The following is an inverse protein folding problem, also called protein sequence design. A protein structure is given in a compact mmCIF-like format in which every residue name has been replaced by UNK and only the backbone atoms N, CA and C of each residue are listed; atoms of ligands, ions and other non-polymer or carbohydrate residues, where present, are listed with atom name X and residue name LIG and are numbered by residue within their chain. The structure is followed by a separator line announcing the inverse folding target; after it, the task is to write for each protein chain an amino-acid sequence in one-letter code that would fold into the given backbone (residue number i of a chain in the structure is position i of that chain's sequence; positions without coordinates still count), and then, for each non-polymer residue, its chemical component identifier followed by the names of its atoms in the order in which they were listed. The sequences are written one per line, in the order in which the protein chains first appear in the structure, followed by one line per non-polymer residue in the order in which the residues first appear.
data_IF_234700248641
#
_entry.id   IF_234700248641
#
_cell.length_a   1.000
_cell.length_b   1.000
_cell.length_c   1.000
_cell.angle_alpha   90.00
_cell.angle_beta   90.00
_cell.angle_gamma   90.00
#
_symmetry.space_group_name_H-M   'P 1'
#
loop_
_entity.id
_entity.type
_entity.pdbx_description
1 polymer ?
#
# COMPACT_ATOMS: atom_id res chain seq x y z
N UNK A 1 -13.43 -3.14 -12.53
CA UNK A 1 -12.83 -4.11 -11.42
C UNK A 1 -11.12 -4.18 -11.55
N UNK A 2 -10.83 -3.49 -10.14
CA UNK A 2 -9.32 -3.27 -9.73
C UNK A 2 -8.60 -4.06 -9.82
N UNK A 3 -8.08 -4.61 -11.24
CA UNK A 3 -7.09 -5.55 -11.21
C UNK A 3 -5.88 -5.53 -10.59
N UNK A 4 -5.85 -4.82 -9.31
CA UNK A 4 -4.54 -4.72 -8.57
C UNK A 4 -4.65 -4.15 -7.35
N UNK A 5 -6.02 -4.62 -6.85
CA UNK A 5 -6.18 -4.30 -5.64
C UNK A 5 -5.81 -5.47 -4.57
N UNK A 6 -5.90 -6.70 -4.97
CA UNK A 6 -5.39 -7.75 -4.26
C UNK A 6 -3.55 -7.32 -4.29
N UNK A 7 -3.04 -7.07 -5.19
CA UNK A 7 -1.58 -6.68 -5.36
C UNK A 7 -0.97 -5.16 -4.05
N UNK A 8 -2.28 -4.49 -4.02
CA UNK A 8 -2.35 -3.00 -2.92
C UNK A 8 -2.77 -3.82 -1.59
N UNK A 9 -3.46 -4.71 -1.56
CA UNK A 9 -3.65 -5.54 -0.23
C UNK A 9 -2.70 -5.89 0.25
N UNK A 10 -1.28 -6.39 -0.59
CA UNK A 10 -0.38 -7.01 0.07
C UNK A 10 1.05 -6.21 0.52
N UNK A 11 0.80 -5.04 -0.39
CA UNK A 11 1.42 -3.47 -0.07
C UNK A 11 1.16 -2.83 1.38
N UNK A 12 0.03 -3.35 1.75
CA UNK A 12 -0.93 -2.58 2.58
C UNK A 12 -1.08 -1.17 2.14
N UNK A 13 -1.21 -1.33 0.89
CA UNK A 13 -1.79 0.22 0.46
C UNK A 13 -3.56 0.41 0.31
N UNK A 14 -4.15 1.39 0.28
CA UNK A 14 -5.52 1.16 0.17
C UNK A 14 -5.66 2.37 -1.15
N UNK A 15 -6.63 2.13 -2.00
CA UNK A 15 -6.90 2.97 -3.20
C UNK A 15 -7.56 4.42 -2.86
N UNK A 16 -7.43 5.20 -3.35
CA UNK A 16 -8.29 6.67 -2.74
C UNK A 16 -7.39 6.99 -1.43
N UNK A 17 -6.53 6.32 -0.58
CA UNK A 17 -5.96 7.15 0.65
C UNK A 17 -4.69 7.64 0.48
N UNK A 18 -4.58 8.40 1.49
CA UNK A 18 -2.68 8.46 1.96
C UNK A 18 -2.39 7.42 1.79
N UNK A 19 -2.54 6.08 2.15
CA UNK A 19 -1.36 4.93 2.00
C UNK A 19 -1.72 4.55 0.90
N UNK A 20 -2.02 4.76 -0.22
CA UNK A 20 -2.43 4.31 -1.31
C UNK A 20 -1.11 3.79 -2.09
N UNK A 21 0.04 4.27 -1.88
CA UNK A 21 1.33 3.33 -1.90
C UNK A 21 1.87 2.48 -1.29
N UNK A 22 1.25 2.27 -0.10
CA UNK A 22 1.42 1.66 1.32
C UNK A 22 3.08 1.23 1.23
N UNK A 23 3.67 0.07 1.60
CA UNK A 23 5.37 -0.05 1.56
C UNK A 23 5.98 0.18 -0.06
N UNK A 24 4.70 0.23 -1.21
CA UNK A 24 5.90 0.62 -2.00
C UNK A 24 6.91 0.53 -2.17
N UNK A 25 7.43 2.17 -1.81
CA UNK A 25 8.61 2.37 -1.99
C UNK A 25 9.64 1.97 -1.13
N UNK A 26 9.64 1.81 -0.27
CA UNK A 26 10.42 1.01 1.01
C UNK A 26 10.95 -0.32 0.50
N UNK A 27 9.92 -1.29 0.19
CA UNK A 27 9.96 -2.78 -0.67
C UNK A 27 11.36 -2.11 -1.91
N UNK A 28 10.96 -1.20 -3.00
CA UNK A 28 11.64 -1.17 -4.36
C UNK A 28 13.13 -0.10 -3.83
N UNK A 29 13.08 0.55 -2.81
CA UNK A 29 14.19 1.20 -2.30
C UNK A 29 15.09 -0.31 -1.77
N UNK A 30 14.38 -0.72 -0.95
CA UNK A 30 14.91 -1.99 -0.56
C UNK A 30 16.16 -2.85 -1.41
N UNK A 31 14.98 -3.28 -2.29
CA UNK A 31 15.77 -4.24 -3.60
C UNK A 31 16.63 -3.23 -4.53
N UNK A 32 16.78 -2.33 -4.68
CA UNK A 32 17.72 -1.80 -5.20
C UNK A 32 18.77 -1.67 -4.61
N UNK A 33 19.03 -1.20 -3.07
CA UNK A 33 19.99 -1.45 -2.23
C UNK A 33 20.97 -2.82 -2.45
N UNK A 34 19.98 -3.06 -2.42
CA UNK A 34 20.62 -5.02 -2.27
C UNK A 34 21.06 -5.50 -3.36
N UNK A 35 20.29 -5.04 -4.74
CA UNK A 35 20.84 -5.23 -6.31
C UNK A 35 22.29 -4.49 -6.32
N UNK A 36 22.77 -3.27 -5.43
CA UNK A 36 23.90 -2.71 -6.07
C UNK A 36 24.99 -2.98 -4.66
N UNK A 37 24.46 -3.71 -3.63
CA UNK A 37 25.08 -4.36 -2.69
C UNK A 37 25.64 -5.82 -3.26
N UNK A 38 25.02 -6.34 -3.85
CA UNK A 38 25.03 -7.71 -4.43
C UNK A 38 26.17 -7.52 -5.60
N UNK A 39 25.70 -6.83 -6.48
CA UNK A 39 26.49 -6.43 -7.65
C UNK A 39 27.85 -5.83 -7.31
N UNK A 40 28.01 -5.70 -6.02
CA UNK A 40 29.19 -4.96 -5.53
C UNK A 40 30.09 -3.40 -6.49
N UNK A 41 28.79 -2.76 -7.04
CA UNK A 41 29.20 -1.37 -7.34
C UNK A 41 29.26 -1.20 -6.05
N UNK A 42 28.61 -0.89 -5.22
CA UNK A 42 28.71 0.07 -3.53
C UNK A 42 29.76 -1.08 -2.99
N UNK A 43 30.67 -0.95 -2.88
CA UNK A 43 32.11 -1.80 -2.31
C UNK A 43 31.67 -1.83 -0.57
N UNK A 44 30.61 -2.13 0.17
CA UNK A 44 30.51 -2.00 1.36
C UNK A 44 30.64 -3.66 2.39
N UNK A 45 31.50 -4.06 3.14
CA UNK A 45 31.38 -5.06 3.89
C UNK A 45 30.25 -4.98 4.68
N UNK A 46 29.34 -5.44 4.69
CA UNK A 46 28.44 -5.61 5.76
C UNK A 46 29.11 -5.95 6.81
N UNK A 47 29.53 -6.77 7.50
CA UNK A 47 30.07 -7.38 8.51
C UNK A 47 30.86 -6.32 9.27
N UNK A 48 31.35 -4.75 8.87
CA UNK A 48 31.62 -3.97 9.57
C UNK A 48 30.32 -2.72 9.70
N UNK A 49 30.44 -2.91 11.37
CA UNK A 49 29.45 -1.73 11.69
C UNK A 49 29.21 -0.36 11.08
N UNK A 50 30.51 0.28 10.63
CA UNK A 50 30.74 1.26 9.72
C UNK A 50 29.95 1.20 8.42
N UNK A 51 30.41 0.75 7.59
CA UNK A 51 29.80 0.20 6.33
C UNK A 51 27.93 -0.15 6.41
N UNK A 52 27.90 -0.72 7.48
CA UNK A 52 26.54 -1.51 7.92
C UNK A 52 25.64 -0.30 8.04
N UNK A 53 26.09 0.61 8.96
CA UNK A 53 25.18 2.06 8.87
C UNK A 53 25.50 3.08 7.93
N UNK A 54 26.43 2.79 6.89
CA UNK A 54 26.35 3.70 5.59
C UNK A 54 25.41 2.91 4.82
N UNK A 55 25.35 1.61 5.02
CA UNK A 55 24.06 1.08 3.96
C UNK A 55 22.58 1.15 4.14
N UNK A 56 22.60 1.32 5.89
CA UNK A 56 20.95 1.69 5.84
C UNK A 56 20.77 3.01 6.04
N UNK A 57 21.62 4.13 5.55
CA UNK A 57 21.79 5.51 5.52
C UNK A 57 21.60 5.78 4.30
N UNK A 58 22.19 4.81 3.06
CA UNK A 58 22.03 5.20 1.76
C UNK A 58 20.88 4.46 1.40
N UNK A 59 20.26 3.27 1.91
CA UNK A 59 18.98 2.71 1.85
C UNK A 59 17.81 3.67 2.07
N UNK A 60 17.96 4.43 3.32
CA UNK A 60 17.01 5.22 3.93
C UNK A 60 16.55 6.36 2.47
N UNK A 61 17.87 7.24 2.21
CA UNK A 61 18.17 8.09 0.92
C UNK A 61 17.11 7.85 -0.24
N UNK A 62 17.51 6.49 -0.52
CA UNK A 62 16.78 5.69 -1.70
C UNK A 62 15.24 5.34 -1.52
N UNK A 63 14.84 5.72 -0.49
CA UNK A 63 13.32 5.63 -0.32
C UNK A 63 12.74 6.56 -0.07
N UNK A 64 13.40 7.34 0.15
CA UNK A 64 12.70 8.65 0.12
C UNK A 64 12.72 9.18 -1.47
N UNK A 65 13.51 8.67 -2.20
CA UNK A 65 13.96 9.26 -3.61
C UNK A 65 12.82 8.38 -4.17
N UNK A 66 12.26 7.24 -3.67
CA UNK A 66 11.52 6.48 -4.88
C UNK A 66 10.37 6.67 -3.86
N UNK A 67 9.96 7.69 -3.20
CA UNK A 67 8.35 8.27 -3.27
C UNK A 67 8.10 8.60 -3.82
N UNK A 68 8.36 9.65 -4.22
CA UNK A 68 8.04 10.54 -5.22
C UNK A 68 8.15 10.30 -7.16
N UNK A 69 9.36 8.95 -7.00
CA UNK A 69 9.48 8.44 -8.36
C UNK A 69 7.89 7.80 -8.49
N UNK A 70 7.23 7.09 -7.24
CA UNK A 70 6.17 5.97 -7.54
C UNK A 70 4.80 7.22 -7.51
N UNK A 71 4.95 8.07 -7.02
CA UNK A 71 3.46 8.68 -6.22
C UNK A 71 2.97 9.80 -7.69
N UNK A 72 3.97 10.42 -8.48
CA UNK A 72 3.71 10.29 -10.01
C UNK A 72 2.89 9.97 -10.95
N UNK A 73 3.61 9.07 -11.39
CA UNK A 73 2.70 7.92 -12.21
C UNK A 73 1.12 7.08 -11.24
N UNK A 74 1.33 6.90 -10.14
CA UNK A 74 0.30 6.76 -9.80
C UNK A 74 -0.59 7.49 -9.60
N UNK A 75 -0.39 8.96 -9.19
CA UNK A 75 -1.20 10.10 -9.66
C UNK A 75 -1.93 10.36 -10.79
N UNK A 76 -1.07 10.69 -11.84
CA UNK A 76 -1.56 10.28 -13.48
C UNK A 76 -2.29 9.15 -13.49
N UNK A 77 -2.01 8.38 -13.26
CA UNK A 77 -2.50 6.60 -14.10
C UNK A 77 -3.67 6.03 -13.18
N UNK A 78 -4.27 6.69 -11.89
CA UNK A 78 -4.85 5.49 -11.31
C UNK A 78 -5.89 6.46 -10.41
N UNK A 79 -5.29 7.99 -10.44
CA UNK A 79 -6.30 8.61 -9.15
C UNK A 79 -6.67 9.86 -10.22
N UNK A 80 -7.87 10.30 -9.88
CA UNK A 80 -8.65 11.42 -10.34
C UNK A 80 -9.33 12.52 -9.12
N UNK A 81 -8.51 13.24 -9.48
CA UNK A 81 -8.50 14.45 -8.56
C UNK A 81 -9.87 14.80 -8.27
N UNK A 82 -10.16 15.55 -7.47
CA UNK A 82 -11.73 15.99 -6.75
C UNK A 82 -12.25 17.39 -8.11
N UNK A 83 -13.19 16.81 -8.69
CA UNK A 83 -13.62 18.44 -9.50
C UNK A 83 -13.87 19.62 -8.77
N UNK A 84 -13.78 19.71 -7.61
CA UNK A 84 -13.85 20.99 -6.80
C UNK A 84 -12.50 21.69 -6.89
N UNK A 85 -11.31 20.59 -7.09
CA UNK A 85 -10.18 21.18 -6.62
C UNK A 85 -9.48 21.46 -8.38
N UNK A 86 -10.23 21.34 -9.25
CA UNK A 86 -9.90 21.30 -10.93
C UNK A 86 -10.64 22.52 -11.04
N UNK A 87 -11.95 22.89 -10.51
CA UNK A 87 -12.45 23.97 -10.82
C UNK A 87 -11.69 25.47 -10.35
N UNK A 88 -11.30 25.19 -8.95
CA UNK A 88 -10.62 26.14 -8.48
C UNK A 88 -9.40 26.66 -8.30
N UNK A 89 -8.50 25.39 -8.58
CA UNK A 89 -7.10 26.19 -9.05
C UNK A 89 -6.44 25.23 -9.99
N UNK A 90 -7.60 24.43 -10.39
CA UNK A 90 -7.03 23.60 -11.92
C UNK A 90 -6.35 22.52 -11.98
N UNK A 91 -5.65 21.77 -12.45
CA UNK A 91 -5.74 20.22 -12.82
C UNK A 91 -4.37 19.99 -12.47
N UNK A 92 -3.21 21.03 -12.54
CA UNK A 92 -2.03 21.33 -12.22
C UNK A 92 -2.07 21.58 -10.74
N UNK A 93 -2.31 21.99 -9.70
CA UNK A 93 -2.28 21.88 -8.55
C UNK A 93 -3.24 20.72 -7.72
N UNK A 94 -4.31 20.43 -8.42
CA UNK A 94 -4.90 19.21 -8.01
C UNK A 94 -3.94 17.95 -7.46
N UNK A 95 -3.16 17.86 -9.04
CA UNK A 95 -2.13 16.51 -9.16
C UNK A 95 -1.16 16.98 -7.85
N UNK A 96 -0.80 17.75 -8.01
CA UNK A 96 0.49 18.32 -6.83
C UNK A 96 0.21 18.22 -5.40
N UNK A 97 -1.39 18.57 -5.11
CA UNK A 97 -2.30 18.14 -3.62
C UNK A 97 -1.85 16.01 -3.62
N UNK A 98 -2.04 15.77 -4.29
CA UNK A 98 -2.55 13.88 -4.55
C UNK A 98 -1.21 13.91 -4.08
N UNK A 99 0.00 13.98 -4.99
CA UNK A 99 1.40 14.33 -4.91
C UNK A 99 2.09 14.30 -3.87
N UNK A 100 1.72 15.10 -3.26
CA UNK A 100 2.03 15.74 -1.47
C UNK A 100 1.25 15.13 -0.31
N UNK A 101 -0.01 14.91 -0.70
CA UNK A 101 -0.47 13.34 0.10
C UNK A 101 0.06 11.85 0.15
N UNK A 102 0.52 11.56 -1.15
CA UNK A 102 0.95 10.47 -1.42
C UNK A 102 2.14 10.25 -0.82
N UNK A 103 2.92 11.70 -1.17
CA UNK A 103 4.00 11.59 -0.07
C UNK A 103 4.13 11.35 1.24
N UNK A 104 3.71 12.34 2.05
CA UNK A 104 3.25 12.86 3.24
C UNK A 104 2.79 11.10 3.70
N UNK A 105 2.05 10.11 3.38
CA UNK A 105 1.03 8.95 3.33
C UNK A 105 2.50 7.75 3.49
N UNK A 106 3.48 7.72 2.51
CA UNK A 106 4.45 6.93 2.38
C UNK A 106 5.51 7.51 3.37
N UNK A 107 5.70 8.53 3.60
CA UNK A 107 6.83 8.88 4.34
C UNK A 107 6.26 8.53 5.91
N UNK A 108 5.26 8.39 6.18
CA UNK A 108 4.80 8.30 7.53
C UNK A 108 4.84 6.96 7.70
N UNK A 109 4.70 6.02 6.50
CA UNK A 109 4.70 4.34 6.79
C UNK A 109 6.43 3.85 7.02
N UNK A 110 6.88 4.97 6.07
CA UNK A 110 8.74 4.77 6.41
C UNK A 110 9.03 4.80 7.53
N UNK A 111 8.71 6.10 8.42
CA UNK A 111 8.92 6.42 9.81
C UNK A 111 7.94 5.28 10.66
N UNK A 112 7.18 4.86 10.34
CA UNK A 112 6.63 3.64 11.35
C UNK A 112 7.47 2.15 11.47
N UNK A 113 7.47 1.97 9.73
CA UNK A 113 8.80 0.87 10.15
C UNK A 113 9.96 1.20 10.60
N UNK A 114 10.70 2.19 10.64
CA UNK A 114 12.11 2.41 10.86
C UNK A 114 11.22 2.44 12.84
N UNK A 115 10.30 2.69 12.97
CA UNK A 115 10.26 2.62 14.44
C UNK A 115 9.86 1.41 14.98
N UNK A 116 9.54 0.46 14.09
CA UNK A 116 8.92 -0.60 14.61
C UNK A 116 10.03 -1.55 14.55
N UNK A 117 10.98 -1.70 13.27
CA UNK A 117 12.18 -2.24 13.38
C UNK A 117 13.76 -1.80 14.51
N UNK A 118 13.33 -0.74 15.24
CA UNK A 118 14.28 -0.07 16.09
C UNK A 118 13.62 -0.99 17.48
N UNK A 119 12.38 -0.67 17.68
CA UNK A 119 11.93 -1.49 19.14
C UNK A 119 12.24 -2.87 19.16
N UNK A 120 12.45 -3.50 18.53
CA UNK A 120 13.07 -5.29 18.40
C UNK A 120 11.70 -6.39 18.18
N UNK A 121 10.97 -5.62 17.40
CA UNK A 121 9.06 -6.03 17.22
C UNK A 121 9.76 -6.81 15.77
N UNK A 122 10.82 -7.12 15.35
CA UNK A 122 10.78 -7.27 13.95
C UNK A 122 10.94 -6.66 12.81
N UNK A 123 10.72 -6.97 11.52
CA UNK A 123 10.47 -6.15 10.56
C UNK A 123 9.66 -5.74 10.20
N UNK A 124 9.06 -3.81 10.31
CA UNK A 124 8.06 -2.86 9.96
C UNK A 124 7.34 -3.67 9.00
N UNK A 125 8.49 -4.05 7.70
CA UNK A 125 7.57 -4.14 6.43
C UNK A 125 7.14 -5.88 6.50
N UNK A 126 7.56 -6.63 7.27
CA UNK A 126 6.66 -8.05 7.51
C UNK A 126 5.66 -7.70 7.93
N UNK A 127 5.36 -6.91 9.13
CA UNK A 127 4.47 -6.46 10.16
C UNK A 127 3.46 -5.97 9.28
N UNK A 128 3.27 -5.16 8.30
CA UNK A 128 2.54 -3.86 7.39
C UNK A 128 2.08 -5.26 6.23
N UNK A 129 2.58 -6.17 5.71
CA UNK A 129 2.23 -7.44 4.86
C UNK A 129 1.64 -8.37 5.54
N UNK A 130 1.81 -8.61 6.98
CA UNK A 130 0.75 -9.32 7.43
C UNK A 130 -0.50 -9.21 7.96
N UNK A 131 -0.32 -7.60 8.14
CA UNK A 131 -1.59 -6.66 8.33
C UNK A 131 -2.50 -6.60 7.58
N UNK A 132 -1.87 -6.45 6.09
CA UNK A 132 -2.93 -5.46 5.32
C UNK A 132 -3.28 -7.47 4.64
N UNK A 133 -2.52 -8.46 4.88
CA UNK A 133 -3.49 -9.50 4.31
C UNK A 133 -4.46 -10.16 5.55
N UNK A 134 -4.04 -10.02 6.68
CA UNK A 134 -5.30 -10.32 7.70
C UNK A 134 -6.32 -10.07 7.39
N UNK A 135 -6.28 -8.24 6.96
CA UNK A 135 -7.53 -7.53 6.87
C UNK A 135 -8.36 -8.04 5.69
N UNK A 136 -7.25 -8.42 4.76
CA UNK A 136 -8.44 -8.57 3.18
C UNK A 136 -8.52 -9.85 3.68
N UNK A 137 -8.35 -10.93 4.57
CA UNK A 137 -9.05 -12.18 4.65
C UNK A 137 -10.00 -12.06 5.20
N UNK A 138 -9.62 -11.24 6.55
CA UNK A 138 -11.05 -10.93 7.31
C UNK A 138 -12.32 -10.23 6.63
N UNK A 139 -12.16 -9.45 5.91
CA UNK A 139 -13.00 -8.08 5.48
C UNK A 139 -13.67 -9.73 3.66
N UNK A 140 -12.28 -10.11 2.98
CA UNK A 140 -13.05 -11.80 2.42
C UNK A 140 -13.76 -12.50 2.83
N UNK A 141 -13.71 -12.71 3.85
CA UNK A 141 -14.05 -13.82 4.43
C UNK A 141 -15.50 -13.43 5.53
N UNK A 142 -16.36 -12.53 5.69
CA UNK A 142 -16.93 -12.12 7.28
C UNK A 142 -17.45 -10.98 6.38
N UNK A 143 -17.35 -10.22 5.43
CA UNK A 143 -17.99 -8.98 5.25
C UNK A 143 -19.72 -9.03 4.76
N UNK A 144 -19.92 -8.56 5.49
CA UNK A 144 -21.90 -8.68 5.47
C UNK A 144 -22.80 -7.59 4.31
N UNK A 145 -21.32 -6.58 3.78
CA UNK A 145 -21.90 -5.68 2.89
C UNK A 145 -21.65 -6.53 1.52
N UNK A 146 -22.73 -5.62 0.53
CA UNK A 146 -22.97 -5.96 -0.90
C UNK A 146 -21.99 -5.76 -1.44
N UNK A 147 -21.99 -6.38 -2.29
CA UNK A 147 -20.97 -6.55 -3.83
C UNK A 147 -21.07 -5.35 -4.05
N UNK A 148 -21.99 -4.53 -4.34
CA UNK A 148 -21.82 -3.70 -4.97
C UNK A 148 -22.71 -2.42 -3.72
N UNK A 149 -21.96 -1.21 -3.96
CA UNK A 149 -22.47 -0.16 -2.25
C UNK A 149 -23.32 0.56 -3.04
N UNK A 150 -24.34 0.81 -2.31
CA UNK A 150 -25.65 1.54 -2.38
C UNK A 150 -27.20 0.73 -3.46
N UNK A 151 -26.71 -0.31 -3.97
CA UNK A 151 -27.26 -1.34 -3.74
C UNK A 151 -28.39 -1.99 -2.58
N UNK A 152 -29.43 -2.78 -1.99
CA UNK A 152 -29.97 -3.46 -1.57
C UNK A 152 -29.49 -5.37 -1.95
N UNK A 153 -29.47 -5.84 -0.66
CA UNK A 153 -29.41 -7.32 -1.00
C UNK A 153 -30.25 -7.99 -1.96
N UNK A 154 -29.82 -8.44 -2.78
CA UNK A 154 -30.22 -9.49 -3.66
C UNK A 154 -29.76 -10.54 -4.32
N UNK A 155 -29.95 -11.10 -5.21
CA UNK A 155 -29.43 -12.50 -5.82
C UNK A 155 -28.18 -12.09 -6.83
N UNK A 156 -28.67 -10.73 -6.91
CA UNK A 156 -27.93 -10.06 -8.43
C UNK A 156 -26.76 -9.45 -7.53
N UNK A 157 -27.11 -8.99 -5.98
CA UNK A 157 -26.53 -8.43 -5.40
C UNK A 157 -25.99 -9.50 -4.06
N UNK A 158 -24.85 -10.10 -4.24
CA UNK A 158 -24.88 -11.39 -2.50
C UNK A 158 -24.11 -10.06 -1.94
N UNK A 159 -23.92 -10.62 -0.46
CA UNK A 159 -22.95 -9.93 0.46
C UNK A 159 -21.46 -10.62 -0.06
N UNK A 160 -20.04 -9.45 0.33
CA UNK A 160 -19.25 -10.08 -0.62
C UNK A 160 -17.90 -10.80 0.27
N UNK A 161 -18.68 -11.03 1.63
CA UNK A 161 -17.98 -12.54 2.45
C UNK A 161 -18.57 -13.36 2.34
N UNK A 162 -17.35 -14.56 1.80
CA UNK A 162 -17.72 -16.04 1.60
C UNK A 162 -18.46 -16.34 2.36
N UNK A 163 -18.04 -16.36 3.83
CA UNK A 163 -19.74 -16.88 5.07
C UNK A 163 -20.85 -16.43 4.81
N UNK A 164 -21.07 -14.93 4.86
CA UNK A 164 -22.52 -14.94 4.13
C UNK A 164 -22.78 -15.24 2.85
N UNK A 165 -22.54 -14.92 1.61
CA UNK A 165 -22.74 -15.64 0.30
C UNK A 165 -23.17 -17.42 0.78
N UNK A 166 -22.02 -18.25 1.14
CA UNK A 166 -22.73 -19.59 1.10
C UNK A 166 -23.86 -19.57 2.60
N UNK A 167 -24.31 -18.44 3.43
CA UNK A 167 -25.09 -18.72 4.60
C UNK A 167 -26.62 -18.13 3.41
N UNK A 168 -26.12 -17.50 2.67
CA UNK A 168 -27.50 -17.15 1.76
C UNK A 168 -28.17 -18.32 0.84
N UNK A 169 -26.60 -18.98 0.21
CA UNK A 169 -26.96 -19.63 -1.23
C UNK A 169 -27.69 -21.00 -0.23
N UNK A 170 -27.05 -21.28 1.05
CA UNK A 170 -27.82 -22.37 2.20
C UNK A 170 -29.56 -22.18 2.17
N UNK A 171 -29.71 -21.23 2.45
CA UNK A 171 -30.83 -20.92 3.00
C UNK A 171 -31.99 -20.53 1.73
N UNK A 172 -31.26 -20.38 0.46
CA UNK A 172 -31.85 -20.47 -0.79
C UNK A 172 -32.86 -21.60 -1.22
N UNK A 173 -32.11 -22.65 -1.01
CA UNK A 173 -32.07 -24.33 -1.48
C UNK A 173 -33.09 -24.84 -0.18
N UNK A 174 -33.33 -24.07 0.54
CA UNK A 174 -34.30 -24.37 1.92
C UNK A 174 -36.01 -23.97 1.38
N UNK A 175 -36.14 -23.13 0.43
CA UNK A 175 -36.86 -22.65 0.23
C UNK A 175 -37.22 -23.28 -1.52
#
# INVERSE_FOLDING_TARGET
MDLFSGFRSIMAGASGTIMHLGIGPIVTGSIIMQLFAGAKIIRLDLTNSEDKAMYQGVQKLLVLIMIPIESIPQTYGFLDPSEFLIDEYGIGWANFVIVAQLFAGSYLVFLLDELVSKWGIGSGMSLFIAAGVAQSTFVGTLSPLPTTSGLAYSVQNPPAGTLPVSYTHLRAHET
#
